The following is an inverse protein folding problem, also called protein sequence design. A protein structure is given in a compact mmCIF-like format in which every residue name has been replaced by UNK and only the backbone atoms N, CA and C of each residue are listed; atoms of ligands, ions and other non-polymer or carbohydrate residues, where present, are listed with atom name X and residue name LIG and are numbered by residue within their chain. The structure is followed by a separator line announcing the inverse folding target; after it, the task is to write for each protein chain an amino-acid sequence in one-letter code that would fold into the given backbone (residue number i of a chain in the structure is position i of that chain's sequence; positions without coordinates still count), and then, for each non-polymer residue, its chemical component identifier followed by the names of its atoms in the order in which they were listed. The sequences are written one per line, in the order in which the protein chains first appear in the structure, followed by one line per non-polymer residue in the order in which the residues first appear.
data_IF_123596201130
#
_entry.id   IF_123596201130
#
_cell.length_a   1.000
_cell.length_b   1.000
_cell.length_c   1.000
_cell.angle_alpha   90.00
_cell.angle_beta   90.00
_cell.angle_gamma   90.00
#
_symmetry.space_group_name_H-M   'P 1'
#
loop_
_entity.id
_entity.type
_entity.pdbx_description
1 polymer ?
#
# COMPACT_ATOMS: atom_id res chain seq x y z
N UNK A 1 5.16 0.82 29.67
CA UNK A 1 5.93 -0.73 29.75
C UNK A 1 4.91 -1.70 28.71
N UNK A 2 6.01 -2.55 27.85
CA UNK A 2 5.18 -2.98 27.11
C UNK A 2 4.37 -4.06 28.15
N UNK A 3 2.87 -4.75 27.82
CA UNK A 3 1.99 -5.59 28.21
C UNK A 3 2.61 -6.22 27.27
N UNK A 4 3.95 -7.62 27.91
CA UNK A 4 4.42 -8.61 26.55
C UNK A 4 3.03 -9.58 26.43
N UNK A 5 1.98 -9.70 26.71
CA UNK A 5 0.90 -10.19 26.21
C UNK A 5 0.61 -9.59 24.98
N UNK A 6 0.94 -8.28 24.28
CA UNK A 6 0.12 -7.92 23.51
C UNK A 6 1.37 -8.26 22.15
N UNK A 7 1.91 -8.42 22.41
CA UNK A 7 3.41 -8.94 21.55
C UNK A 7 3.38 -10.58 21.13
N UNK A 8 3.06 -11.37 22.09
CA UNK A 8 2.83 -12.79 21.93
C UNK A 8 1.42 -12.86 21.61
N UNK A 9 0.55 -12.32 21.47
CA UNK A 9 -0.94 -12.35 20.84
C UNK A 9 -0.80 -11.88 19.28
N UNK A 10 -0.19 -10.89 18.79
CA UNK A 10 0.34 -10.86 17.06
C UNK A 10 1.21 -12.25 17.10
N UNK A 11 2.11 -12.51 17.82
CA UNK A 11 3.14 -13.67 17.35
C UNK A 11 2.19 -15.10 17.41
N UNK A 12 1.45 -14.90 17.67
CA UNK A 12 0.22 -15.93 18.18
C UNK A 12 -0.49 -16.48 17.06
N UNK A 13 -0.70 -15.48 16.34
CA UNK A 13 -2.57 -15.97 15.21
C UNK A 13 -3.65 -15.49 16.08
N UNK A 14 -3.86 -15.13 17.14
CA UNK A 14 -5.07 -14.58 17.73
C UNK A 14 -5.37 -13.35 17.96
N UNK A 15 -6.06 -12.72 17.15
CA UNK A 15 -6.72 -11.38 16.59
C UNK A 15 -7.85 -10.87 17.16
N UNK A 16 -7.84 -10.70 18.33
CA UNK A 16 -9.37 -9.20 18.44
C UNK A 16 -8.66 -8.45 17.79
N UNK A 17 -9.80 -7.84 17.12
CA UNK A 17 -9.81 -6.62 15.82
C UNK A 17 -9.07 -5.39 16.53
N UNK A 18 -9.72 -5.02 17.64
CA UNK A 18 -8.68 -3.99 18.38
C UNK A 18 -7.16 -4.15 18.72
N UNK A 19 -6.34 -5.34 18.63
CA UNK A 19 -5.19 -5.56 19.24
C UNK A 19 -4.61 -5.27 17.84
N UNK A 20 -5.02 -5.73 16.72
CA UNK A 20 -4.05 -5.45 15.08
C UNK A 20 -3.95 -3.93 15.04
N UNK A 21 -4.94 -3.70 15.38
CA UNK A 21 -4.21 -1.59 14.97
C UNK A 21 -2.99 -1.04 15.66
N UNK A 22 -3.23 -1.64 17.61
CA UNK A 22 -2.37 -0.91 18.31
C UNK A 22 -0.81 -1.94 18.21
N UNK A 23 -1.17 -3.30 17.82
CA UNK A 23 0.01 -4.00 17.08
C UNK A 23 0.85 -3.01 16.46
N UNK A 24 0.92 -2.77 15.06
CA UNK A 24 1.40 -1.81 14.14
C UNK A 24 1.87 -0.48 14.57
N UNK A 25 0.92 0.19 15.71
CA UNK A 25 1.25 1.52 16.03
C UNK A 25 2.69 0.79 16.93
N UNK A 26 2.88 0.27 18.27
CA UNK A 26 3.85 0.10 19.01
C UNK A 26 4.73 -0.64 17.95
N UNK A 27 5.03 -1.33 17.45
CA UNK A 27 5.71 -1.53 16.36
C UNK A 27 6.93 -0.52 15.72
N UNK A 28 6.05 0.56 15.10
CA UNK A 28 6.86 1.62 14.53
C UNK A 28 7.54 2.69 15.40
N UNK A 29 6.39 2.88 16.64
CA UNK A 29 7.19 3.42 17.67
C UNK A 29 8.70 2.76 18.22
N UNK A 30 8.73 1.23 18.59
CA UNK A 30 9.82 1.15 18.98
C UNK A 30 11.25 0.52 18.19
N UNK A 31 10.82 0.66 16.66
CA UNK A 31 11.40 0.93 15.33
C UNK A 31 11.66 2.17 15.46
N UNK A 32 11.80 3.33 15.82
CA UNK A 32 11.58 5.01 15.97
C UNK A 32 12.33 4.86 17.31
N UNK A 33 12.45 4.24 18.52
CA UNK A 33 12.65 4.10 19.41
C UNK A 33 14.24 3.87 19.76
N UNK A 34 14.34 2.55 18.65
CA UNK A 34 15.53 1.70 18.50
C UNK A 34 16.38 2.57 17.50
N UNK A 35 16.14 2.77 16.06
CA UNK A 35 16.81 3.27 15.37
C UNK A 35 16.86 4.69 15.38
N UNK A 36 16.46 5.64 16.23
CA UNK A 36 16.36 6.77 16.22
C UNK A 36 15.69 7.66 15.54
N UNK A 37 15.32 7.21 14.43
CA UNK A 37 14.49 7.39 13.10
C UNK A 37 12.90 7.14 12.55
N UNK A 38 12.31 8.39 12.36
CA UNK A 38 10.89 7.64 11.45
C UNK A 38 11.33 6.42 10.43
N UNK A 39 9.99 5.58 10.82
CA UNK A 39 10.00 4.41 9.62
C UNK A 39 9.90 5.35 8.22
N UNK A 40 10.03 4.29 7.62
CA UNK A 40 9.68 4.44 5.70
C UNK A 40 8.51 2.92 5.71
N UNK A 41 7.25 3.33 5.55
CA UNK A 41 6.68 2.09 5.03
C UNK A 41 6.14 2.20 3.80
N UNK A 42 6.92 0.77 2.70
CA UNK A 42 6.37 0.44 1.61
C UNK A 42 5.32 -0.57 1.52
N UNK A 43 4.58 -0.66 0.94
CA UNK A 43 3.07 -1.58 1.08
C UNK A 43 2.67 -1.96 -0.59
N UNK A 44 3.80 -3.02 -1.22
CA UNK A 44 3.09 -3.54 -2.41
C UNK A 44 1.90 -4.07 -2.29
N UNK A 45 1.15 -4.09 -3.62
CA UNK A 45 -0.27 -4.35 -4.01
C UNK A 45 -0.80 -4.44 -2.57
N UNK A 46 -1.07 -3.54 -2.18
CA UNK A 46 -2.19 -3.50 -1.29
C UNK A 46 -2.90 -3.59 -1.73
N UNK A 47 -3.77 -3.56 -2.98
CA UNK A 47 -5.21 -3.99 -3.60
C UNK A 47 -5.77 -5.50 -3.52
N UNK A 48 -4.38 -5.83 -3.37
CA UNK A 48 -4.63 -7.63 -3.89
C UNK A 48 -5.50 -8.21 -2.68
N UNK A 49 -5.26 -7.91 -1.15
CA UNK A 49 -6.26 -8.22 -0.54
C UNK A 49 -7.68 -8.17 -0.54
N UNK A 50 -8.24 -7.56 -1.24
CA UNK A 50 -9.48 -7.07 -1.54
C UNK A 50 -10.05 -6.90 -2.90
N UNK A 51 -9.28 -7.25 -3.94
CA UNK A 51 -9.11 -8.26 -5.12
C UNK A 51 -9.98 -9.57 -4.81
N UNK A 52 -8.53 -10.63 -4.04
CA UNK A 52 -9.09 -11.84 -3.05
C UNK A 52 -10.62 -11.59 -2.44
N UNK A 53 -11.01 -10.82 -1.63
CA UNK A 53 -12.21 -9.93 -0.30
C UNK A 53 -13.25 -10.57 -1.86
N UNK A 54 -13.16 -9.60 -2.81
CA UNK A 54 -14.43 -9.60 -3.83
C UNK A 54 -14.79 -11.20 -4.75
N UNK A 55 -13.48 -11.74 -5.09
CA UNK A 55 -13.87 -13.20 -5.95
C UNK A 55 -14.57 -13.98 -4.98
N UNK A 56 -13.82 -13.93 -3.71
CA UNK A 56 -14.42 -15.17 -2.63
C UNK A 56 -15.87 -14.26 -1.70
N UNK A 57 -16.51 -13.31 -2.43
CA UNK A 57 -17.57 -12.58 -1.39
C UNK A 57 -18.02 -12.42 -0.11
N UNK A 58 -16.58 -11.41 -0.19
CA UNK A 58 -16.43 -11.22 1.74
C UNK A 58 -15.90 -9.34 1.47
N UNK A 59 -16.11 -8.61 -0.05
CA UNK A 59 -15.15 -7.56 -0.37
C UNK A 59 -15.56 -6.48 0.79
N UNK A 60 -17.04 -6.29 1.56
CA UNK A 60 -17.31 -5.39 2.34
C UNK A 60 -16.60 -5.14 3.39
N UNK A 61 -16.78 -6.22 4.20
CA UNK A 61 -15.93 -7.07 5.36
C UNK A 61 -14.46 -6.89 5.36
N UNK A 62 -13.67 -6.91 4.36
CA UNK A 62 -12.55 -6.79 4.05
C UNK A 62 -11.87 -5.63 4.02
N UNK A 63 -12.72 -4.21 3.10
CA UNK A 63 -12.75 -3.12 2.70
C UNK A 63 -13.02 -2.38 4.33
N UNK A 64 -13.80 -2.96 5.10
CA UNK A 64 -14.10 -2.16 6.44
C UNK A 64 -12.85 -2.41 7.44
N UNK A 65 -12.28 -3.92 7.74
CA UNK A 65 -11.21 -4.23 8.17
C UNK A 65 -9.87 -3.10 7.81
N UNK A 66 -9.34 -3.25 6.62
CA UNK A 66 -8.46 -2.59 5.41
C UNK A 66 -8.57 -0.93 5.82
N UNK A 67 -9.72 -0.41 6.06
CA UNK A 67 -9.98 0.87 6.29
C UNK A 67 -9.63 1.24 7.53
N UNK A 68 -10.25 0.42 8.61
CA UNK A 68 -9.88 0.75 9.56
C UNK A 68 -8.11 0.61 10.63
N UNK A 69 -7.55 -0.56 9.93
CA UNK A 69 -6.09 -1.14 9.82
C UNK A 69 -5.66 0.66 9.21
N UNK A 70 -5.36 0.66 7.96
CA UNK A 70 -5.06 1.81 7.33
C UNK A 70 -5.16 3.11 7.96
N UNK A 71 -6.34 3.65 8.66
CA UNK A 71 -6.20 4.71 9.74
C UNK A 71 -5.49 4.59 10.93
N UNK A 72 -5.54 3.52 11.32
CA UNK A 72 -4.65 3.48 12.67
C UNK A 72 -3.66 3.36 12.69
N UNK A 73 -2.48 2.77 11.55
CA UNK A 73 -1.48 2.96 11.46
C UNK A 73 -0.95 4.07 10.57
N UNK A 74 -1.87 4.97 9.60
CA UNK A 74 -1.15 5.67 8.46
C UNK A 74 -1.43 7.21 9.02
N UNK A 75 -2.74 7.32 9.94
CA UNK A 75 -3.24 8.82 10.29
C UNK A 75 -3.07 8.72 11.73
N UNK A 76 -2.67 8.12 12.55
CA UNK A 76 -2.75 8.26 13.88
C UNK A 76 -1.14 7.82 14.71
N UNK A 77 -0.77 7.46 13.92
CA UNK A 77 0.98 7.46 13.90
C UNK A 77 2.01 8.39 12.87
N UNK A 78 1.71 9.49 13.28
CA UNK A 78 2.08 10.18 12.12
C UNK A 78 3.65 10.48 12.99
N UNK A 79 3.64 10.34 14.38
CA UNK A 79 5.09 10.74 15.21
C UNK A 79 6.03 9.54 15.06
N UNK A 80 5.55 8.71 14.55
CA UNK A 80 6.37 7.52 14.01
C UNK A 80 6.77 6.78 12.64
N UNK A 81 6.03 7.29 11.67
CA UNK A 81 6.33 7.25 10.48
C UNK A 81 6.34 8.80 9.86
N UNK A 82 7.74 8.59 8.55
CA UNK A 82 8.45 9.43 7.97
C UNK A 82 7.90 9.35 6.61
N UNK A 83 7.24 8.54 6.27
CA UNK A 83 6.46 8.12 4.35
C UNK A 83 6.03 6.99 4.15
N UNK A 84 5.05 6.85 3.32
CA UNK A 84 4.40 5.88 3.31
C UNK A 84 4.31 5.76 1.64
N UNK A 85 4.82 5.23 1.31
CA UNK A 85 4.28 4.19 -0.64
C UNK A 85 3.33 3.35 -0.51
N UNK A 86 2.75 3.66 -1.06
CA UNK A 86 1.76 2.64 -1.62
C UNK A 86 1.56 2.16 -2.94
N UNK A 87 1.76 0.73 -3.29
CA UNK A 87 1.89 0.56 -5.00
C UNK A 87 1.14 -0.55 -5.11
N UNK A 88 0.75 -0.60 -5.98
CA UNK A 88 -0.73 -1.49 -6.37
C UNK A 88 -1.16 -0.96 -7.85
N UNK A 89 -1.69 -2.65 -8.77
CA UNK A 89 -1.89 -2.28 -9.83
C UNK A 89 -3.42 -1.21 -10.18
N UNK A 90 -4.25 -1.51 -9.14
CA UNK A 90 -5.73 -0.89 -9.27
C UNK A 90 -5.31 0.32 -8.53
N UNK A 91 -5.42 1.72 -8.41
CA UNK A 91 -5.65 2.60 -7.92
C UNK A 91 -7.26 2.73 -7.31
N UNK A 92 -7.54 2.39 -5.89
CA UNK A 92 -9.15 1.96 -5.48
C UNK A 92 -9.28 3.37 -4.77
N UNK A 93 -8.90 4.63 -5.05
CA UNK A 93 -9.12 5.74 -3.75
C UNK A 93 -10.45 5.63 -4.48
N UNK A 94 -11.61 5.37 -5.92
CA UNK A 94 -12.39 5.34 -6.05
C UNK A 94 -13.56 4.71 -4.80
N UNK A 95 -13.24 3.28 -4.39
CA UNK A 95 -13.48 2.68 -3.09
C UNK A 95 -14.23 3.26 -1.61
N UNK A 96 -13.26 4.52 -1.44
CA UNK A 96 -13.67 5.03 -0.60
C UNK A 96 -12.61 4.74 0.85
N UNK A 97 -11.67 3.58 0.81
CA UNK A 97 -11.26 2.78 1.76
C UNK A 97 -10.28 3.77 2.44
N UNK A 98 -9.84 4.41 1.14
CA UNK A 98 -8.51 5.32 1.54
C UNK A 98 -8.91 6.64 1.66
N UNK A 99 -10.07 7.19 1.98
CA UNK A 99 -10.69 8.27 2.22
C UNK A 99 -10.39 8.89 3.44
N UNK A 100 -10.12 8.41 4.60
CA UNK A 100 -10.31 8.75 5.88
C UNK A 100 -8.49 9.08 6.43
N UNK A 101 -7.40 8.92 5.56
CA UNK A 101 -6.19 9.48 5.07
C UNK A 101 -6.19 10.65 5.02
N UNK A 102 -5.24 11.93 6.03
CA UNK A 102 -5.24 13.18 5.69
C UNK A 102 -4.08 13.59 4.78
N UNK A 103 -3.04 12.78 4.31
CA UNK A 103 -2.09 13.18 3.66
C UNK A 103 -1.75 12.25 2.63
N UNK A 104 -2.56 11.78 1.56
CA UNK A 104 -2.87 10.94 0.66
C UNK A 104 -2.69 11.97 -0.58
N UNK A 105 -1.23 11.38 -1.64
CA UNK A 105 -1.30 11.71 -2.52
C UNK A 105 -1.15 10.57 -3.72
N UNK A 106 -2.05 11.19 -4.75
CA UNK A 106 -2.26 9.77 -5.44
C UNK A 106 -1.43 9.62 -7.09
N UNK A 107 -0.11 8.67 -7.51
CA UNK A 107 0.20 9.14 -8.68
C UNK A 107 -0.51 8.23 -9.20
N UNK A 108 -0.93 8.07 -10.40
CA UNK A 108 -1.69 7.25 -11.73
C UNK A 108 -0.26 6.89 -12.55
N UNK A 109 -0.58 6.18 -13.03
CA UNK A 109 0.71 5.52 -14.03
C UNK A 109 0.80 6.31 -15.22
N UNK A 110 -0.74 6.80 -15.36
CA UNK A 110 -0.49 7.96 -16.77
C UNK A 110 -0.23 9.27 -16.70
N UNK A 111 0.41 9.46 -15.51
CA UNK A 111 1.05 10.62 -14.88
C UNK A 111 2.60 11.07 -16.09
N UNK A 112 2.78 11.86 -16.23
CA UNK A 112 4.07 11.92 -17.76
C UNK A 112 5.32 12.58 -16.30
N UNK A 113 4.69 13.20 -15.31
CA UNK A 113 6.38 13.35 -14.26
C UNK A 113 6.60 11.55 -13.97
N UNK A 114 5.78 10.67 -13.85
CA UNK A 114 6.31 9.48 -13.37
C UNK A 114 6.45 8.38 -14.74
N UNK A 115 6.35 8.63 -15.64
CA UNK A 115 5.92 7.58 -16.72
C UNK A 115 7.59 7.13 -17.33
N UNK A 116 8.03 7.83 -17.21
CA UNK A 116 10.01 7.19 -17.51
C UNK A 116 10.49 7.07 -16.40
N UNK A 117 10.00 6.51 -15.11
CA UNK A 117 10.49 5.54 -14.23
C UNK A 117 9.90 4.32 -13.91
N UNK A 118 8.69 4.04 -14.40
CA UNK A 118 7.86 2.66 -14.51
C UNK A 118 7.81 2.18 -15.50
N UNK A 119 7.77 0.85 -15.48
CA UNK A 119 7.78 -0.33 -16.71
C UNK A 119 8.84 -0.28 -17.54
N UNK A 120 8.80 0.40 -18.77
CA UNK A 120 8.97 0.04 -20.18
C UNK A 120 9.30 1.75 -20.37
N UNK A 121 10.70 2.32 -20.91
CA UNK A 121 10.75 3.25 -21.88
C UNK A 121 10.33 3.43 -23.01
N UNK A 122 10.02 4.60 -24.17
CA UNK A 122 9.21 4.49 -25.40
C UNK A 122 10.48 3.96 -26.73
N UNK A 123 11.91 3.95 -26.21
CA UNK A 123 12.97 3.14 -26.72
C UNK A 123 12.67 1.84 -26.35
N UNK A 124 12.80 1.40 -25.33
CA UNK A 124 12.82 -0.09 -25.05
C UNK A 124 11.48 -1.10 -25.40
N UNK A 125 10.09 -0.34 -25.63
CA UNK A 125 8.65 -0.80 -26.59
C UNK A 125 9.29 -0.94 -28.30
N UNK A 126 10.43 0.42 -28.94
CA UNK A 126 10.31 0.48 -29.73
C UNK A 126 11.72 -0.69 -30.52
N UNK A 127 12.25 -1.36 -29.47
CA UNK A 127 13.62 -2.32 -29.29
C UNK A 127 12.45 -3.48 -29.32
N UNK A 128 11.41 -3.59 -28.42
CA UNK A 128 10.90 -4.97 -28.10
C UNK A 128 9.86 -4.84 -29.51
N UNK A 129 9.26 -3.95 -30.07
CA UNK A 129 8.51 -4.19 -31.49
C UNK A 129 9.30 -4.45 -32.58
N UNK A 130 10.48 -3.81 -32.58
CA UNK A 130 11.33 -4.58 -34.01
C UNK A 130 11.80 -5.64 -33.94
N UNK A 131 12.34 -6.10 -32.34
CA UNK A 131 12.55 -7.70 -32.53
C UNK A 131 11.44 -8.41 -32.84
N UNK A 132 9.86 -7.88 -32.59
CA UNK A 132 8.73 -9.26 -32.67
C UNK A 132 8.28 -9.06 -34.30
N UNK A 133 8.76 -8.30 -35.50
CA UNK A 133 8.50 -7.71 -36.12
C UNK A 133 6.81 -7.28 -36.60
N UNK A 134 6.60 -6.26 -35.63
CA UNK A 134 5.72 -5.86 -35.45
C UNK A 134 5.27 -4.40 -35.54
N UNK A 135 6.38 -4.18 -36.55
CA UNK A 135 6.95 -2.30 -36.86
C UNK A 135 5.51 -1.52 -37.14
N UNK A 136 4.06 -2.16 -37.59
CA UNK A 136 2.96 -1.52 -38.22
C UNK A 136 1.97 -1.21 -38.05
N UNK A 137 1.90 -0.98 -36.26
CA UNK A 137 0.89 -0.85 -35.55
C UNK A 137 1.14 0.54 -34.18
N UNK A 138 1.35 1.58 -34.53
CA UNK A 138 1.01 2.89 -33.78
C UNK A 138 1.26 4.00 -34.60
N UNK A 139 0.22 4.09 -35.06
CA UNK A 139 -0.40 5.42 -35.30
C UNK A 139 -1.14 5.84 -34.06
N UNK A 140 -0.41 6.78 -33.53
CA UNK A 140 -0.49 8.07 -32.05
C UNK A 140 -1.94 8.84 -32.65
N UNK A 141 -2.77 8.39 -31.59
CA UNK A 141 -4.01 9.34 -31.56
C UNK A 141 -4.36 10.25 -30.19
#
# INVERSE_FOLDING_TARGET
MLNKSCFDSISSGKFEDDVTEDALFYLFKYLKDYHKNKCIVLIDEYNYPLDIAYQYQYYEKARDFFASLFEAFLKDNNENLEKVLLIGVSCITKSGYLLGLNNLIVFPMYNKEFANYFRFTEDEIFIFLQYNDKEGTLEAH
#
